data_IF_658464466377
#
_entry.id   IF_658464466377
#
_cell.length_a   1.000
_cell.length_b   1.000
_cell.length_c   1.000
_cell.angle_alpha   90.00
_cell.angle_beta   90.00
_cell.angle_gamma   90.00
#
_symmetry.space_group_name_H-M   'P 1'
#
loop_
_entity.id
_entity.type
_entity.pdbx_description
1 polymer ?
#
# COMPACT_ATOMS: atom_id res chain seq x y z
N UNK A 1 11.34 0.27 30.31
CA UNK A 1 11.74 1.14 28.44
C UNK A 1 11.67 0.41 27.70
N UNK A 2 10.56 0.22 26.84
CA UNK A 2 10.87 -0.65 25.48
C UNK A 2 11.70 -0.05 24.86
N UNK A 3 13.64 -0.74 23.78
CA UNK A 3 13.98 -0.62 23.43
C UNK A 3 13.31 0.27 21.88
N UNK A 4 12.75 1.31 21.86
CA UNK A 4 12.42 1.72 20.81
C UNK A 4 13.27 2.68 19.61
N UNK A 5 14.88 2.62 20.20
CA UNK A 5 15.78 2.81 19.74
C UNK A 5 16.77 1.50 18.68
N UNK A 6 16.53 0.39 19.07
CA UNK A 6 16.90 -0.62 18.47
C UNK A 6 15.75 -0.79 16.88
N UNK A 7 14.34 -1.01 17.63
CA UNK A 7 13.77 -1.02 16.42
C UNK A 7 13.77 -0.24 15.37
N UNK A 8 13.66 1.14 16.23
CA UNK A 8 13.68 1.86 14.77
C UNK A 8 15.44 2.24 14.06
N UNK A 9 16.32 1.89 14.84
CA UNK A 9 17.56 1.25 14.22
C UNK A 9 17.78 0.41 12.93
N UNK A 10 16.91 -0.67 13.22
CA UNK A 10 16.47 -1.88 12.26
C UNK A 10 15.79 -1.91 11.26
N UNK A 11 14.56 -0.78 11.83
CA UNK A 11 13.45 -0.42 10.52
C UNK A 11 14.24 0.70 10.01
N UNK A 12 14.95 1.70 10.15
CA UNK A 12 15.87 2.17 8.83
C UNK A 12 16.89 1.42 8.06
N UNK A 13 17.31 0.77 8.95
CA UNK A 13 18.24 -0.24 7.87
C UNK A 13 17.67 -1.29 6.59
N UNK A 14 16.07 -1.55 7.40
CA UNK A 14 15.58 -1.76 5.97
C UNK A 14 14.94 -1.19 5.48
N UNK A 15 14.34 0.18 5.32
CA UNK A 15 14.08 0.97 4.49
C UNK A 15 14.74 1.20 3.62
N UNK A 16 16.30 1.46 3.92
CA UNK A 16 17.38 1.82 3.04
C UNK A 16 17.82 0.45 2.06
N UNK A 17 17.72 -0.70 2.55
CA UNK A 17 17.36 -1.42 1.76
C UNK A 17 16.25 -1.84 0.64
N UNK A 18 15.48 -1.52 1.02
CA UNK A 18 14.12 -1.77 0.29
C UNK A 18 14.30 -0.11 -0.59
N UNK A 19 14.80 1.36 -0.67
CA UNK A 19 15.01 1.69 -1.64
C UNK A 19 16.16 1.64 -2.62
N UNK A 20 17.02 0.94 -1.94
CA UNK A 20 18.25 0.79 -2.91
C UNK A 20 18.00 -0.55 -3.75
N UNK A 21 17.27 -1.33 -2.92
CA UNK A 21 16.55 -2.47 -3.97
C UNK A 21 15.62 -1.87 -5.50
N UNK A 22 15.11 -0.81 -5.30
CA UNK A 22 14.04 -0.11 -5.75
C UNK A 22 12.84 -1.05 -6.25
N UNK A 23 11.84 0.23 -6.74
CA UNK A 23 10.53 -0.80 -7.05
C UNK A 23 10.26 -1.33 -8.61
N UNK A 24 9.17 -1.87 -9.02
CA UNK A 24 8.68 -1.80 -10.42
C UNK A 24 9.50 -3.29 -11.07
N UNK A 25 9.87 -4.22 -10.13
CA UNK A 25 10.21 -5.63 -10.65
C UNK A 25 9.37 -6.48 -11.19
N UNK A 26 7.77 -6.51 -10.50
CA UNK A 26 7.28 -7.21 -11.02
C UNK A 26 5.61 -6.79 -11.19
N UNK A 27 4.50 -6.92 -11.38
CA UNK A 27 3.61 -6.16 -11.50
C UNK A 27 2.91 -5.26 -10.32
N UNK A 28 2.84 -4.04 -10.62
CA UNK A 28 2.63 -2.34 -10.58
C UNK A 28 1.36 -2.55 -10.93
N UNK A 29 0.48 -3.42 -11.21
CA UNK A 29 -1.20 -3.21 -11.06
C UNK A 29 -1.17 -3.40 -9.76
N UNK A 30 -2.02 -2.71 -9.03
CA UNK A 30 -2.36 -3.56 -7.39
C UNK A 30 -3.81 -4.45 -7.22
N UNK A 31 -4.37 -4.48 -8.74
CA UNK A 31 -5.57 -5.37 -8.75
C UNK A 31 -4.68 -7.01 -9.07
N UNK A 32 -3.64 -7.00 -9.43
CA UNK A 32 -3.10 -8.32 -10.27
C UNK A 32 -1.46 -8.95 -9.34
N UNK A 33 -1.10 -7.71 -8.64
CA UNK A 33 -0.01 -7.72 -7.76
C UNK A 33 0.34 -9.03 -6.74
N UNK A 34 1.29 -9.79 -7.07
CA UNK A 34 1.36 -11.34 -6.20
C UNK A 34 1.41 -10.93 -4.63
N UNK A 35 2.73 -9.37 -4.42
CA UNK A 35 2.65 -9.39 -2.95
C UNK A 35 1.65 -8.80 -2.11
N UNK A 36 0.26 -8.15 -2.96
CA UNK A 36 -0.73 -7.86 -2.67
C UNK A 36 -1.97 -8.82 -2.22
N UNK A 37 -2.05 -10.18 -2.60
CA UNK A 37 -2.38 -11.61 -2.82
C UNK A 37 -2.86 -11.35 -1.27
N UNK A 38 -2.59 -11.31 -0.21
CA UNK A 38 -3.01 -10.91 1.25
C UNK A 38 -3.99 -9.90 1.45
N UNK A 39 -3.71 -8.95 1.20
CA UNK A 39 -4.57 -8.09 1.54
C UNK A 39 -5.89 -8.07 0.36
N UNK A 40 -5.73 -8.36 -0.65
CA UNK A 40 -6.82 -8.52 -1.89
C UNK A 40 -8.22 -9.36 -1.22
N UNK A 41 -7.57 -10.47 -0.37
CA UNK A 41 -9.09 -11.19 0.12
C UNK A 41 -9.51 -10.47 1.41
N UNK A 42 -8.80 -9.47 1.99
CA UNK A 42 -9.82 -9.01 3.07
C UNK A 42 -11.05 -8.42 2.87
N UNK A 43 -11.97 -8.50 3.43
CA UNK A 43 -13.44 -8.38 3.28
C UNK A 43 -14.19 -7.10 3.84
N UNK A 44 -14.98 -6.52 3.50
CA UNK A 44 -16.33 -5.59 4.55
C UNK A 44 -17.51 -5.89 3.42
N UNK A 45 -18.24 -6.04 4.65
CA UNK A 45 -19.83 -6.79 4.49
C UNK A 45 -20.09 -7.57 2.98
N UNK A 46 -18.96 -8.53 3.10
CA UNK A 46 -19.51 -9.60 1.99
C UNK A 46 -18.40 -9.05 0.95
N UNK A 47 -17.66 -7.41 0.59
CA UNK A 47 -17.06 -7.35 -0.46
C UNK A 47 -16.05 -7.33 -0.79
N UNK A 48 -15.15 -8.31 -0.92
CA UNK A 48 -13.56 -8.37 -1.54
C UNK A 48 -12.72 -7.18 -1.66
N UNK A 49 -11.89 -6.56 -1.62
CA UNK A 49 -11.02 -5.62 -1.59
C UNK A 49 -11.07 -5.34 -2.93
N UNK A 50 -10.35 -7.36 -3.91
CA UNK A 50 -10.17 -7.10 -5.38
C UNK A 50 -11.16 -6.43 -5.98
N UNK A 51 -12.45 -7.18 -5.59
CA UNK A 51 -13.72 -6.42 -6.23
C UNK A 51 -13.76 -4.90 -6.04
N UNK A 52 -13.76 -4.23 -4.71
CA UNK A 52 -13.49 -2.88 -4.53
C UNK A 52 -12.61 -2.44 -5.87
N UNK A 53 -11.72 -2.90 -5.87
CA UNK A 53 -10.38 -2.42 -6.66
C UNK A 53 -11.48 -1.99 -8.72
N UNK A 54 -11.79 -3.53 -8.80
CA UNK A 54 -12.56 -3.01 -9.80
C UNK A 54 -13.48 -2.19 -10.17
N UNK A 55 -14.18 -1.97 -8.93
CA UNK A 55 -15.72 -0.86 -9.07
C UNK A 55 -14.95 0.81 -9.04
N UNK A 56 -13.81 0.66 -8.44
CA UNK A 56 -13.02 2.15 -8.25
C UNK A 56 -12.94 2.59 -10.02
N UNK A 57 -12.30 1.73 -10.43
CA UNK A 57 -11.56 1.77 -12.05
C UNK A 57 -12.74 1.93 -12.86
N UNK A 58 -13.96 0.87 -12.63
CA UNK A 58 -15.21 1.41 -13.54
C UNK A 58 -16.05 2.73 -13.15
N UNK A 59 -15.53 3.31 -12.44
CA UNK A 59 -16.28 4.30 -11.91
C UNK A 59 -17.34 4.28 -11.42
N UNK A 60 -17.76 3.08 -10.29
CA UNK A 60 -19.11 3.20 -9.96
C UNK A 60 -18.90 3.35 -8.03
N UNK A 61 -17.56 3.34 -7.63
CA UNK A 61 -17.38 3.81 -6.23
C UNK A 61 -16.86 5.11 -5.79
N UNK A 62 -17.62 5.74 -4.53
CA UNK A 62 -17.14 7.48 -4.97
C UNK A 62 -16.99 7.37 -3.24
N UNK A 63 -15.45 7.39 -2.69
CA UNK A 63 -15.20 7.69 -1.43
C UNK A 63 -15.44 6.97 -0.16
N UNK A 64 -16.62 6.17 -0.34
CA UNK A 64 -17.15 5.33 1.14
C UNK A 64 -16.49 4.47 1.72
N UNK A 65 -15.03 3.73 1.16
CA UNK A 65 -14.21 3.00 1.01
C UNK A 65 -12.79 2.93 1.86
N UNK A 66 -12.18 4.28 1.93
CA UNK A 66 -11.55 5.12 2.04
C UNK A 66 -10.75 5.11 3.54
N UNK A 67 -12.15 5.08 4.73
CA UNK A 67 -12.23 4.89 5.77
C UNK A 67 -11.83 3.39 6.32
N UNK A 68 -12.33 2.76 5.55
CA UNK A 68 -12.06 1.16 5.76
C UNK A 68 -10.69 0.51 5.01
N UNK A 69 -10.25 1.31 4.14
CA UNK A 69 -9.02 0.75 3.63
C UNK A 69 -7.94 0.60 4.43
N UNK A 70 -7.72 2.68 4.74
CA UNK A 70 -7.32 2.68 6.11
C UNK A 70 -7.08 2.21 7.49
N UNK A 71 -7.72 0.90 7.39
CA UNK A 71 -7.95 0.41 8.74
C UNK A 71 -6.60 -0.79 8.33
N UNK A 72 -6.43 -0.84 6.96
CA UNK A 72 -5.34 -1.82 6.56
C UNK A 72 -4.26 -1.23 6.03
N UNK A 73 -3.91 -0.22 6.13
CA UNK A 73 -3.08 1.29 5.84
C UNK A 73 -2.94 1.45 4.34
N UNK A 74 -4.17 1.13 4.05
CA UNK A 74 -4.35 1.28 2.43
C UNK A 74 -4.74 2.72 2.10
N UNK A 75 -4.06 3.49 1.26
CA UNK A 75 -4.87 4.98 1.15
C UNK A 75 -4.56 4.87 -0.07
N UNK A 76 -6.34 5.61 -0.41
CA UNK A 76 -6.53 5.73 -2.54
C UNK A 76 -6.26 7.51 -2.58
N UNK A 77 -5.17 7.53 -3.48
CA UNK A 77 -4.62 8.63 -4.01
C UNK A 77 -4.80 8.88 -5.83
N UNK A 78 -5.13 10.03 -6.15
CA UNK A 78 -4.55 10.31 -7.09
C UNK A 78 -6.18 10.19 -7.95
N UNK A 79 -7.85 9.95 -7.62
CA UNK A 79 -8.54 9.77 -8.18
C UNK A 79 -9.08 11.04 -8.49
N UNK A 80 -9.63 10.79 -9.44
CA UNK A 80 -10.11 11.50 -10.38
C UNK A 80 -11.68 10.98 -10.40
N UNK A 81 -12.69 11.60 -9.91
CA UNK A 81 -13.97 11.48 -9.67
C UNK A 81 -14.85 12.09 -10.62
N UNK A 82 -14.36 12.52 -11.57
CA UNK A 82 -15.37 13.39 -12.88
C UNK A 82 -15.45 12.14 -13.65
N UNK A 83 -17.48 12.40 -14.08
CA UNK A 83 -17.90 11.51 -14.64
C UNK A 83 -17.21 11.53 -16.16
N UNK A 84 -16.26 12.12 -16.46
CA UNK A 84 -15.63 12.02 -18.06
C UNK A 84 -13.86 12.44 -17.58
N UNK A 85 -13.11 11.36 -17.93
CA UNK A 85 -11.79 11.66 -17.59
C UNK A 85 -11.18 9.99 -17.34
N UNK A 86 -10.55 9.93 -17.43
CA UNK A 86 -9.61 8.24 -16.88
C UNK A 86 -9.46 8.57 -15.27
N UNK A 87 -9.80 7.85 -14.39
CA UNK A 87 -9.54 7.95 -13.18
C UNK A 87 -8.58 7.70 -12.47
N UNK A 88 -7.20 7.63 -12.71
CA UNK A 88 -5.71 7.55 -12.63
C UNK A 88 -5.43 7.32 -11.31
N UNK A 89 -6.69 6.50 -10.45
CA UNK A 89 -6.33 5.65 -9.64
C UNK A 89 -5.16 4.95 -9.10
N UNK A 90 -4.56 5.16 -8.15
CA UNK A 90 -3.55 4.79 -7.55
C UNK A 90 -3.66 4.28 -5.48
N UNK A 91 -3.18 3.53 -4.93
CA UNK A 91 -3.29 3.01 -3.97
C UNK A 91 -1.75 3.34 -3.48
N UNK A 92 -1.65 3.79 -2.32
CA UNK A 92 -0.42 3.96 -1.51
C UNK A 92 -0.68 2.68 -0.36
N UNK A 93 -0.20 1.44 -0.05
CA UNK A 93 0.67 1.18 1.03
C UNK A 93 1.39 1.10 2.16
N UNK A 94 1.01 1.74 3.46
CA UNK A 94 1.73 1.74 4.58
C UNK A 94 2.25 0.92 4.37
N UNK A 95 3.65 0.78 4.37
CA UNK A 95 4.80 0.05 4.87
C UNK A 95 5.75 0.76 6.05
N UNK A 96 5.33 1.30 6.51
CA UNK A 96 6.02 1.83 7.73
C UNK A 96 6.36 0.95 9.23
N UNK A 97 6.98 1.35 10.09
CA UNK A 97 6.88 0.18 11.40
C UNK A 97 5.47 0.27 11.86
N UNK A 98 4.91 1.33 11.94
CA UNK A 98 3.46 0.92 12.95
C UNK A 98 2.31 0.49 11.81
N UNK A 99 2.83 0.14 10.38
CA UNK A 99 2.19 -0.30 9.48
C UNK A 99 0.74 -1.57 9.86
N UNK A 100 -0.80 -0.86 9.56
CA UNK A 100 -1.22 -1.90 10.09
C UNK A 100 -1.89 -3.12 9.27
N UNK A 101 -1.21 -3.03 7.78
CA UNK A 101 -1.01 -4.65 6.91
C UNK A 101 -0.60 -5.67 7.67
N UNK A 102 0.56 -4.97 9.02
CA UNK A 102 1.13 -5.88 9.38
C UNK A 102 0.91 -7.58 9.79
N UNK A 103 -0.24 -7.15 10.33
CA UNK A 103 -0.87 -8.14 11.36
C UNK A 103 -1.62 -9.01 9.84
N UNK A 104 -2.09 -8.79 8.87
CA UNK A 104 -2.53 -9.54 8.05
C UNK A 104 -1.93 -10.43 7.52
N UNK A 105 -0.58 -9.84 6.73
CA UNK A 105 1.01 -10.24 6.11
C UNK A 105 1.37 -11.17 7.51
N UNK A 106 1.44 -11.31 9.25
CA UNK A 106 2.13 -11.87 10.12
C UNK A 106 0.99 -13.24 9.84
N UNK A 107 0.08 -13.05 9.88
CA UNK A 107 -1.05 -14.36 10.46
C UNK A 107 -1.06 -15.20 8.86
N UNK A 108 -0.48 -14.62 7.79
CA UNK A 108 0.00 -15.28 6.52
C UNK A 108 0.84 -15.93 6.22
N UNK A 109 2.05 -15.51 7.35
CA UNK A 109 3.31 -16.26 7.34
C UNK A 109 4.15 -15.64 6.62
N UNK A 110 3.92 -14.07 6.21
CA UNK A 110 4.70 -13.29 5.05
C UNK A 110 5.48 -12.67 6.11
N UNK A 111 6.61 -12.59 7.10
CA UNK A 111 7.47 -11.93 7.91
C UNK A 111 8.07 -10.52 7.08
N UNK A 112 8.65 -10.97 5.85
CA UNK A 112 9.27 -9.53 4.94
C UNK A 112 8.39 -9.46 3.94
N UNK A 113 7.27 -8.93 4.36
CA UNK A 113 6.05 -8.19 3.23
C UNK A 113 6.64 -7.17 2.91
N UNK A 114 7.13 -5.92 3.39
CA UNK A 114 7.30 -4.76 3.02
C UNK A 114 8.28 -4.99 2.09
N UNK A 115 9.70 -5.76 1.77
CA UNK A 115 10.35 -5.97 0.76
C UNK A 115 9.27 -6.51 -0.34
N UNK A 116 8.60 -7.48 -0.27
CA UNK A 116 7.85 -8.08 -1.64
C UNK A 116 6.43 -7.19 -2.13
N UNK A 117 6.28 -6.34 -1.19
CA UNK A 117 5.30 -4.98 -1.24
C UNK A 117 5.96 -4.05 -1.90
N UNK A 118 7.22 -3.52 -1.81
CA UNK A 118 8.19 -2.85 -2.51
C UNK A 118 8.47 -3.17 -3.76
N UNK A 119 8.50 -4.14 -3.98
CA UNK A 119 9.19 -4.86 -5.76
C UNK A 119 8.16 -4.63 -6.32
N UNK A 120 6.87 -5.16 -5.92
CA UNK A 120 5.70 -4.42 -6.97
C UNK A 120 5.38 -3.45 -7.13
N UNK A 121 5.54 -3.08 -6.15
CA UNK A 121 5.14 -1.08 -6.54
C UNK A 121 5.37 -0.20 -7.51
N UNK A 122 4.77 0.60 -8.27
CA UNK A 122 5.33 1.53 -9.11
C UNK A 122 6.39 2.61 -8.21
N UNK A 123 6.46 2.89 -6.97
CA UNK A 123 6.91 3.78 -6.68
C UNK A 123 7.23 3.61 -5.22
N UNK A 124 8.45 4.22 -4.83
CA UNK A 124 8.95 3.98 -3.29
C UNK A 124 8.48 5.25 -2.59
N UNK A 125 7.78 5.85 -1.66
CA UNK A 125 7.65 6.97 -1.28
C UNK A 125 8.02 6.80 0.49
N UNK A 126 9.50 7.40 0.77
CA UNK A 126 10.06 7.66 2.16
C UNK A 126 9.71 9.31 2.59
N UNK A 127 8.75 9.09 3.66
CA UNK A 127 9.48 10.75 4.25
C UNK A 127 10.05 10.43 5.83
N UNK A 128 10.97 11.50 5.32
CA UNK A 128 12.06 11.18 6.86
C UNK A 128 11.04 11.74 8.03
N UNK A 129 11.51 11.02 9.73
CA UNK A 129 11.02 11.33 10.44
C UNK A 129 11.03 13.25 10.80
N UNK A 130 10.35 13.42 11.53
CA UNK A 130 10.22 15.06 12.26
C UNK A 130 10.30 14.53 13.88
N UNK A 131 11.20 15.74 14.19
CA UNK A 131 10.54 15.67 16.21
C UNK A 131 9.24 15.18 16.30
N UNK A 132 8.59 15.65 15.65
CA UNK A 132 7.07 15.19 16.17
C UNK A 132 6.08 13.60 15.59
N UNK A 133 6.64 13.45 14.50
CA UNK A 133 6.31 12.09 13.59
C UNK A 133 7.22 11.55 13.07
N UNK A 134 6.99 9.88 13.44
CA UNK A 134 8.40 8.74 13.06
C UNK A 134 8.25 9.11 11.61
N UNK A 135 9.27 8.47 11.00
CA UNK A 135 9.46 7.95 9.69
C UNK A 135 8.66 7.18 9.10
N UNK A 136 7.67 7.58 7.86
CA UNK A 136 6.40 7.15 7.23
C UNK A 136 7.19 6.62 5.73
N UNK A 137 6.50 5.08 5.13
CA UNK A 137 7.12 5.00 3.95
C UNK A 137 5.90 4.12 3.06
N UNK A 138 5.84 4.76 2.01
CA UNK A 138 4.34 3.84 1.43
C UNK A 138 4.91 3.31 -0.47
N UNK A 139 4.57 1.93 -0.26
CA UNK A 139 4.51 1.43 -1.56
C UNK A 139 3.22 2.30 -2.42
N UNK A 140 3.53 2.60 -3.59
CA UNK A 140 2.63 3.37 -4.15
C UNK A 140 2.34 1.93 -5.77
N UNK A 141 0.98 1.98 -6.07
CA UNK A 141 0.68 0.67 -6.99
C UNK A 141 -0.32 1.76 -7.73
N UNK A 142 -0.49 1.28 -8.80
CA UNK A 142 -1.44 1.54 -10.09
C UNK A 142 -2.57 1.02 -9.52
N UNK A 143 -3.95 1.42 -9.60
CA UNK A 143 -5.24 1.04 -9.50
C UNK A 143 -5.64 0.93 -10.82
N UNK A 144 -5.70 1.89 -11.35
CA UNK A 144 -6.54 2.52 -13.02
C UNK A 144 -5.19 3.24 -13.54
N UNK A 145 -3.96 2.35 -14.35
CA UNK A 145 -3.33 2.81 -15.09
C UNK A 145 -3.57 3.78 -16.57
N UNK A 146 -3.82 4.97 -16.37
CA UNK A 146 -3.48 5.19 -18.21
C UNK A 146 -3.16 4.13 -19.38
N UNK A 147 -3.95 4.10 -19.86
CA UNK A 147 -3.29 3.23 -21.30
C UNK A 147 -2.50 3.95 -22.17
N UNK A 148 -1.17 3.60 -21.77
CA UNK A 148 -0.15 3.79 -22.01
C UNK A 148 0.20 3.30 -24.17
#
# INVERSE_FOLDING_TARGET
MRDYTERDAAFSKELKAIGERGAGKKSTDARLAPSLSVLRTVVKKGLALHVMFARIVDGVESGLWEPWMAAYGIELRGVNYAKTGERNARIAIDISLAAKATSAFANAGVPNWRSLVAEDAAQIQIEKPTEKEPAKAYAIFFLDAPAG
#
